data_IF_904760026075
#
_entry.id   IF_904760026075
#
_cell.length_a   1.000
_cell.length_b   1.000
_cell.length_c   1.000
_cell.angle_alpha   90.00
_cell.angle_beta   90.00
_cell.angle_gamma   90.00
#
_symmetry.space_group_name_H-M   'P 1'
#
loop_
_entity.id
_entity.type
_entity.pdbx_description
1 polymer ?
#
# COMPACT_ATOMS: atom_id res chain seq x y z
N UNK A 1 1.56 9.12 25.15
CA UNK A 1 2.06 9.15 23.56
C UNK A 1 3.16 7.16 24.12
N UNK A 2 2.70 6.63 22.79
CA UNK A 2 2.59 5.13 22.73
C UNK A 2 3.90 4.61 21.94
N UNK A 3 5.51 5.20 22.50
CA UNK A 3 6.83 5.01 22.28
C UNK A 3 7.39 4.42 22.55
N UNK A 4 7.14 3.71 23.80
CA UNK A 4 7.33 1.67 24.05
C UNK A 4 6.72 0.95 22.75
N UNK A 5 5.04 1.08 22.98
CA UNK A 5 4.96 0.03 21.42
C UNK A 5 5.65 -0.05 20.80
N UNK A 6 6.16 1.07 20.27
CA UNK A 6 7.43 0.89 18.55
C UNK A 6 8.51 0.54 19.17
N UNK A 7 9.21 1.45 20.14
CA UNK A 7 10.81 0.86 20.34
C UNK A 7 10.96 -0.31 19.84
N UNK A 8 10.44 -1.61 19.98
CA UNK A 8 11.06 -3.20 19.63
C UNK A 8 11.20 -3.00 17.78
N UNK A 9 10.84 -1.94 17.12
CA UNK A 9 10.53 -2.43 15.87
C UNK A 9 11.59 -1.29 14.88
N UNK A 10 12.45 -0.11 15.80
CA UNK A 10 12.56 0.96 15.39
C UNK A 10 14.12 0.11 14.46
N UNK A 11 14.67 -0.86 14.88
CA UNK A 11 15.59 -1.58 13.85
C UNK A 11 15.28 -1.89 12.69
N UNK A 12 13.16 -2.31 11.95
CA UNK A 12 13.07 -2.85 11.10
C UNK A 12 13.11 -1.88 10.60
N UNK A 13 12.90 -0.80 10.87
CA UNK A 13 12.94 0.47 10.08
C UNK A 13 14.24 1.55 9.07
N UNK A 14 15.29 1.17 9.89
CA UNK A 14 16.49 1.64 9.62
C UNK A 14 17.08 1.06 7.81
N UNK A 15 16.39 -0.31 7.44
CA UNK A 15 16.59 -0.27 5.72
C UNK A 15 16.12 0.47 4.86
N UNK A 16 14.71 0.97 5.88
CA UNK A 16 13.45 1.68 5.21
C UNK A 16 13.69 3.41 5.43
N UNK A 17 14.30 3.80 5.88
CA UNK A 17 14.73 5.18 6.24
C UNK A 17 15.52 5.01 5.46
N UNK A 18 16.91 4.33 5.40
CA UNK A 18 18.20 4.83 4.80
C UNK A 18 17.30 4.35 2.68
N UNK A 19 16.48 3.76 2.59
CA UNK A 19 15.26 3.79 1.19
C UNK A 19 14.63 4.75 1.40
N UNK A 20 14.18 5.41 1.73
CA UNK A 20 13.10 6.88 1.23
C UNK A 20 14.12 8.16 1.72
N UNK A 21 13.95 9.49 1.16
CA UNK A 21 15.11 10.52 0.72
C UNK A 21 14.65 11.20 1.81
N UNK A 22 13.57 11.37 2.39
CA UNK A 22 13.38 12.27 3.70
C UNK A 22 12.34 11.44 4.90
N UNK A 23 12.07 11.77 5.58
CA UNK A 23 11.23 11.81 6.91
C UNK A 23 9.98 11.77 6.44
N UNK A 24 8.86 11.62 7.15
CA UNK A 24 7.58 12.06 7.25
C UNK A 24 7.72 13.20 7.63
N UNK A 25 6.96 14.54 7.15
CA UNK A 25 7.33 15.87 7.59
C UNK A 25 6.09 16.06 9.18
N UNK A 26 6.85 16.32 9.86
CA UNK A 26 6.17 16.92 11.48
C UNK A 26 5.04 17.54 11.67
N UNK A 27 4.29 18.17 10.37
CA UNK A 27 3.36 18.92 10.11
C UNK A 27 2.29 17.62 9.51
N UNK A 28 2.57 17.26 9.09
CA UNK A 28 1.66 15.54 8.72
C UNK A 28 1.39 15.18 9.36
N UNK A 29 2.37 14.54 10.59
CA UNK A 29 1.97 13.87 11.86
C UNK A 29 1.12 14.75 13.11
N UNK A 30 1.26 15.74 13.20
CA UNK A 30 0.88 16.48 13.73
C UNK A 30 -0.87 16.69 13.37
N UNK A 31 -0.81 16.71 12.36
CA UNK A 31 -2.50 16.69 11.47
C UNK A 31 -3.47 15.65 11.57
N UNK A 32 -2.35 14.09 10.92
CA UNK A 32 -3.01 13.17 11.07
C UNK A 32 -3.19 12.66 12.17
N UNK A 33 -2.90 12.98 13.20
CA UNK A 33 -2.75 12.95 14.58
C UNK A 33 -3.96 13.44 15.54
N UNK A 34 -4.79 14.13 15.07
CA UNK A 34 -5.76 14.76 15.32
C UNK A 34 -6.71 14.06 15.47
N UNK A 35 -7.74 13.81 16.29
CA UNK A 35 -8.67 12.53 16.75
C UNK A 35 -9.49 13.48 15.50
N UNK A 36 -9.96 14.68 14.83
CA UNK A 36 -10.91 14.96 13.88
C UNK A 36 -10.50 14.40 12.59
N UNK A 37 -9.45 14.41 12.50
CA UNK A 37 -8.81 13.89 11.04
C UNK A 37 -8.28 12.19 11.22
N UNK A 38 -8.56 11.75 12.20
CA UNK A 38 -8.47 10.05 12.32
C UNK A 38 -9.52 9.30 11.20
N UNK A 39 -10.84 10.04 10.85
CA UNK A 39 -11.89 9.52 10.60
C UNK A 39 -11.21 9.30 8.52
N UNK A 40 -10.55 10.08 8.58
CA UNK A 40 -10.08 10.69 7.18
C UNK A 40 -8.84 9.83 6.93
N UNK A 41 -7.66 9.90 7.86
CA UNK A 41 -6.44 8.72 7.42
C UNK A 41 -6.78 7.29 7.59
N UNK A 42 -7.97 6.84 8.48
CA UNK A 42 -8.46 5.48 8.52
C UNK A 42 -9.16 5.30 7.13
N UNK A 43 -9.80 6.04 6.95
CA UNK A 43 -10.67 5.56 5.51
C UNK A 43 -9.63 6.04 4.22
N UNK A 44 -8.56 6.72 3.97
CA UNK A 44 -7.69 6.78 3.17
C UNK A 44 -7.13 5.38 3.27
N UNK A 45 -6.61 5.12 4.31
CA UNK A 45 -5.57 3.78 4.93
C UNK A 45 -6.64 2.62 4.25
N UNK A 46 -8.03 2.23 4.42
CA UNK A 46 -8.49 1.53 4.01
C UNK A 46 -8.50 1.68 2.35
N UNK A 47 -8.62 2.23 1.45
CA UNK A 47 -8.54 2.63 0.17
C UNK A 47 -7.28 2.21 0.00
N UNK A 48 -6.20 2.90 0.36
CA UNK A 48 -4.85 2.18 0.37
C UNK A 48 -4.40 0.26 0.09
N UNK A 49 -4.98 0.09 1.20
CA UNK A 49 -5.08 -1.91 1.16
C UNK A 49 -5.97 -2.19 0.08
N UNK A 50 -6.95 -1.35 -0.42
CA UNK A 50 -7.74 -2.45 -1.80
C UNK A 50 -7.03 -1.99 -2.52
N UNK A 51 -6.38 -0.82 -2.72
CA UNK A 51 -5.59 -0.12 -4.55
C UNK A 51 -4.53 -1.21 -4.20
N UNK A 52 -3.91 -1.65 -2.78
CA UNK A 52 -2.31 -2.63 -2.82
C UNK A 52 -2.71 -3.54 -3.79
N UNK A 53 -3.61 -4.48 -3.12
CA UNK A 53 -4.71 -5.68 -3.47
C UNK A 53 -4.71 -5.43 -5.36
N UNK A 54 -5.36 -4.50 -5.42
CA UNK A 54 -6.05 -4.14 -6.51
C UNK A 54 -4.81 -3.83 -7.64
N UNK A 55 -4.00 -3.51 -7.28
CA UNK A 55 -2.55 -3.10 -8.22
C UNK A 55 -1.78 -4.56 -8.07
N UNK A 56 -1.58 -5.46 -7.63
CA UNK A 56 -0.89 -6.61 -7.15
C UNK A 56 -1.86 -7.47 -8.67
N UNK A 57 -2.98 -7.32 -8.41
CA UNK A 57 -4.18 -8.68 -9.17
C UNK A 57 -4.02 -8.18 -10.39
N UNK A 58 -4.25 -6.65 -11.07
CA UNK A 58 -3.92 -5.78 -12.13
C UNK A 58 -2.02 -6.90 -12.70
N UNK A 59 -1.34 -7.03 -12.17
CA UNK A 59 0.48 -7.29 -12.35
C UNK A 59 -0.31 -8.74 -12.35
N UNK A 60 -0.90 -9.69 -12.06
CA UNK A 60 -0.96 -10.96 -12.14
C UNK A 60 -1.20 -11.05 -13.52
N UNK A 61 -2.91 -10.53 -13.68
CA UNK A 61 -3.54 -10.57 -14.83
C UNK A 61 -2.90 -10.29 -16.14
N UNK A 62 -1.96 -8.99 -16.28
CA UNK A 62 -1.17 -8.78 -17.29
C UNK A 62 0.36 -9.72 -17.34
N UNK A 63 1.09 -10.05 -16.39
CA UNK A 63 2.33 -10.51 -16.33
C UNK A 63 1.88 -12.29 -16.09
N UNK A 64 1.46 -12.36 -15.10
CA UNK A 64 1.64 -13.79 -14.55
C UNK A 64 0.57 -14.64 -14.84
N UNK A 65 -0.60 -14.84 -14.82
CA UNK A 65 -1.29 -15.49 -15.06
C UNK A 65 -2.54 -15.86 -16.06
N UNK A 66 -3.16 -17.17 -16.61
CA UNK A 66 -3.85 -17.03 -17.87
C UNK A 66 -5.52 -16.06 -17.43
N UNK A 67 -6.54 -16.39 -18.24
CA UNK A 67 -7.28 -15.28 -18.16
C UNK A 67 -8.64 -16.00 -17.54
N UNK A 68 -8.38 -17.27 -17.20
CA UNK A 68 -9.35 -17.57 -15.81
C UNK A 68 -9.14 -17.76 -15.01
N UNK A 69 -8.00 -17.95 -14.19
CA UNK A 69 -7.36 -17.08 -13.23
C UNK A 69 -7.54 -16.24 -13.20
N UNK A 70 -7.16 -15.10 -14.09
CA UNK A 70 -7.38 -13.62 -13.57
C UNK A 70 -8.72 -12.87 -13.45
N UNK A 71 -9.51 -13.81 -14.16
CA UNK A 71 -10.78 -13.13 -13.68
C UNK A 71 -11.53 -13.89 -12.14
N UNK A 72 -10.81 -15.44 -12.06
CA UNK A 72 -11.34 -15.16 -10.33
C UNK A 72 -10.41 -14.24 -9.37
N UNK A 73 -9.61 -13.63 -9.84
CA UNK A 73 -8.55 -12.64 -8.88
C UNK A 73 -9.82 -11.76 -8.96
N UNK A 74 -10.25 -10.76 -10.02
CA UNK A 74 -10.81 -9.91 -10.33
C UNK A 74 -12.35 -10.20 -9.70
N UNK A 75 -12.81 -11.44 -9.24
CA UNK A 75 -13.92 -11.41 -8.68
C UNK A 75 -14.12 -11.69 -7.29
N UNK A 76 -12.56 -12.00 -6.68
CA UNK A 76 -12.38 -12.10 -5.49
C UNK A 76 -12.61 -10.35 -4.63
N UNK A 77 -11.99 -9.58 -5.20
CA UNK A 77 -11.60 -8.79 -5.47
C UNK A 77 -13.39 -7.47 -5.34
N UNK A 78 -13.97 -8.22 -6.06
CA UNK A 78 -15.93 -7.47 -6.03
C UNK A 78 -16.54 -7.14 -5.05
N UNK A 79 -16.66 -8.04 -3.73
CA UNK A 79 -16.51 -7.43 -2.41
C UNK A 79 -16.57 -6.13 -2.05
N UNK A 80 -15.30 -5.79 -2.06
CA UNK A 80 -14.37 -4.90 -1.26
C UNK A 80 -14.57 -3.96 -2.49
N UNK A 81 -14.42 -3.99 -3.51
CA UNK A 81 -14.70 -2.65 -4.33
C UNK A 81 -16.19 -2.38 -4.36
N UNK A 82 -17.12 -3.08 -4.47
CA UNK A 82 -18.73 -2.97 -4.11
C UNK A 82 -18.69 -1.92 -3.04
N UNK A 83 -18.51 -2.44 -1.66
CA UNK A 83 -18.09 -1.62 -0.61
C UNK A 83 -17.47 0.33 -0.90
N UNK A 84 -16.40 -0.46 -0.82
CA UNK A 84 -16.05 1.00 -1.07
C UNK A 84 -16.51 2.02 -2.11
N UNK A 85 -16.36 1.30 -3.31
CA UNK A 85 -16.93 2.49 -4.30
C UNK A 85 -18.19 2.41 -4.96
N UNK A 86 -19.00 1.79 -4.25
CA UNK A 86 -20.55 1.60 -4.63
C UNK A 86 -21.44 1.62 -3.75
N UNK A 87 -20.72 1.57 -1.94
CA UNK A 87 -21.29 1.63 -0.97
C UNK A 87 -22.56 0.32 -0.68
N UNK A 88 -22.16 -0.45 -1.34
CA UNK A 88 -22.59 -1.89 -1.62
C UNK A 88 -22.09 -3.25 -0.36
N UNK A 89 -22.96 -3.42 0.51
CA UNK A 89 -22.44 -4.44 1.16
C UNK A 89 -22.33 -4.15 2.47
N UNK A 90 -21.27 -5.03 3.65
CA UNK A 90 -20.84 -4.32 4.57
C UNK A 90 -20.35 -5.75 5.52
N UNK A 91 -19.63 -5.41 6.20
CA UNK A 91 -18.67 -6.14 7.05
C UNK A 91 -18.77 -7.93 6.69
N UNK A 92 -20.05 -8.08 6.84
CA UNK A 92 -20.51 -9.58 6.92
C UNK A 92 -20.25 -9.95 5.88
N UNK A 93 -20.43 -9.47 4.81
CA UNK A 93 -20.00 -9.73 3.41
C UNK A 93 -18.96 -10.05 2.76
N UNK A 94 -18.06 -9.36 3.74
CA UNK A 94 -16.58 -9.03 3.63
C UNK A 94 -15.90 -10.46 4.28
N UNK A 95 -16.28 -10.74 5.32
CA UNK A 95 -16.15 -11.25 6.44
C UNK A 95 -16.18 -13.10 5.37
N UNK A 96 -17.10 -13.21 4.67
CA UNK A 96 -17.68 -14.15 4.47
C UNK A 96 -17.28 -14.25 3.09
N UNK A 97 -16.78 -13.11 2.23
CA UNK A 97 -15.86 -13.14 1.04
C UNK A 97 -14.84 -14.41 1.11
N UNK A 98 -14.81 -14.99 -0.09
CA UNK A 98 -14.24 -16.39 -0.30
C UNK A 98 -12.54 -15.44 -0.78
N UNK A 99 -12.02 -15.81 0.59
CA UNK A 99 -10.50 -15.74 0.42
C UNK A 99 -9.89 -16.55 -1.23
N UNK A 100 -9.00 -15.74 -1.62
CA UNK A 100 -7.90 -16.22 -2.55
C UNK A 100 -7.23 -17.78 -2.38
N UNK A 101 -8.22 -18.54 -2.31
CA UNK A 101 -7.79 -19.60 -1.71
C UNK A 101 -7.07 -21.16 -3.32
N UNK A 102 -7.78 -20.52 -3.94
CA UNK A 102 -7.17 -21.20 -4.97
C UNK A 102 -5.38 -21.07 -5.62
N UNK A 103 -4.55 -21.99 -5.57
CA UNK A 103 -3.14 -22.02 -6.50
C UNK A 103 -3.32 -21.34 -7.93
N UNK A 104 -2.95 -20.44 -7.68
CA UNK A 104 -2.81 -19.62 -9.66
C UNK A 104 -2.12 -20.54 -10.33
N UNK A 105 -2.58 -20.39 -11.79
CA UNK A 105 -1.46 -21.23 -12.81
C UNK A 105 -0.91 -19.98 -13.50
N UNK A 106 0.62 -20.03 -13.94
CA UNK A 106 1.40 -19.30 -14.86
C UNK A 106 0.49 -19.53 -16.18
N UNK A 107 0.13 -18.57 -16.99
CA UNK A 107 0.20 -19.03 -17.94
C UNK A 107 1.79 -19.18 -19.10
N UNK A 108 1.24 -20.15 -19.78
CA UNK A 108 2.20 -20.43 -20.66
C UNK A 108 3.41 -19.33 -21.31
N UNK A 109 4.94 -19.86 -21.21
CA UNK A 109 5.47 -19.26 -21.92
C UNK A 109 6.13 -17.76 -21.05
N UNK A 110 5.73 -17.84 -19.95
CA UNK A 110 6.00 -16.30 -19.17
C UNK A 110 7.54 -16.69 -18.58
N UNK A 111 8.69 -16.30 -18.74
CA UNK A 111 9.93 -16.22 -17.84
C UNK A 111 9.34 -15.11 -16.18
N UNK A 112 9.35 -15.62 -14.97
CA UNK A 112 9.49 -15.42 -13.87
C UNK A 112 7.79 -15.09 -13.01
N UNK A 113 7.10 -15.77 -14.21
CA UNK A 113 5.49 -15.73 -13.60
C UNK A 113 4.98 -16.40 -12.51
N UNK A 114 6.01 -17.93 -12.24
CA UNK A 114 5.53 -18.28 -10.56
C UNK A 114 6.14 -17.71 -9.79
N UNK A 115 7.01 -16.88 -9.93
CA UNK A 115 7.85 -15.95 -8.81
C UNK A 115 6.86 -14.54 -8.98
N UNK A 116 6.35 -14.02 -9.53
CA UNK A 116 5.29 -12.72 -9.92
C UNK A 116 4.30 -13.56 -8.97
N UNK A 117 3.65 -14.42 -8.97
CA UNK A 117 2.50 -15.29 -8.87
C UNK A 117 2.67 -15.76 -7.47
N UNK A 118 3.49 -16.16 -6.94
CA UNK A 118 4.09 -16.27 -5.59
C UNK A 118 3.72 -14.92 -4.63
N UNK A 119 4.54 -14.17 -4.81
CA UNK A 119 4.85 -12.70 -4.14
C UNK A 119 3.64 -11.90 -4.21
N UNK A 120 3.00 -11.69 -5.48
CA UNK A 120 1.68 -10.88 -5.49
C UNK A 120 0.63 -11.49 -4.88
N UNK A 121 0.33 -12.89 -5.19
CA UNK A 121 -0.88 -13.31 -4.46
C UNK A 121 -0.60 -13.22 -2.96
N UNK A 122 0.56 -13.78 -2.33
CA UNK A 122 0.87 -13.48 -0.49
C UNK A 122 0.44 -11.89 -0.23
N UNK A 123 0.68 -10.98 -1.18
CA UNK A 123 0.95 -9.70 -1.03
C UNK A 123 -0.86 -9.74 -1.10
N UNK A 124 -2.03 -9.70 -2.03
CA UNK A 124 -3.17 -9.56 -2.10
C UNK A 124 -4.11 -10.12 -1.39
N UNK A 125 -3.46 -11.32 -0.16
CA UNK A 125 -4.21 -11.84 0.79
C UNK A 125 -3.52 -11.06 2.14
N UNK A 126 -2.68 -10.66 2.54
CA UNK A 126 -1.90 -9.84 3.80
C UNK A 126 -3.09 -8.54 3.27
N UNK A 127 -2.98 -7.89 2.57
CA UNK A 127 -3.36 -6.48 1.83
C UNK A 127 -5.14 -6.87 2.29
N UNK A 128 -5.45 -7.66 1.90
CA UNK A 128 -7.47 -7.64 1.85
C UNK A 128 -7.37 -8.11 3.77
N UNK A 129 -6.87 -8.71 4.01
CA UNK A 129 -7.17 -8.74 5.62
C UNK A 129 -6.39 -7.52 5.93
N UNK A 130 -5.45 -6.51 5.92
CA UNK A 130 -5.54 -5.34 6.44
C UNK A 130 -6.29 -4.57 6.57
N UNK A 131 -7.28 -4.82 5.29
CA UNK A 131 -8.42 -4.03 4.54
C UNK A 131 -9.35 -4.09 6.14
N UNK A 132 -9.42 -5.92 6.33
CA UNK A 132 -10.95 -6.22 7.13
C UNK A 132 -10.29 -5.76 8.68
N UNK A 133 -8.86 -5.44 8.67
CA UNK A 133 -8.92 -4.74 10.35
C UNK A 133 -8.60 -3.34 10.34
N UNK A 134 -8.90 -2.89 9.25
CA UNK A 134 -9.04 -1.03 9.73
C UNK A 134 -10.88 -0.95 9.76
N UNK A 135 -11.43 -1.80 8.59
CA UNK A 135 -12.74 -2.00 8.81
C UNK A 135 -13.56 -1.80 9.50
N UNK A 136 -12.64 -3.21 10.44
CA UNK A 136 -13.21 -3.43 12.01
C UNK A 136 -12.99 -2.51 12.42
N UNK A 137 -12.00 -1.89 12.60
CA UNK A 137 -11.25 -0.21 13.67
C UNK A 137 -12.67 0.77 13.24
N UNK A 138 -13.23 1.11 11.98
CA UNK A 138 -13.68 2.07 11.63
C UNK A 138 -15.12 2.20 12.12
N UNK A 139 -15.65 0.65 12.02
CA UNK A 139 -16.90 -0.05 12.23
C UNK A 139 -16.86 0.25 13.96
N UNK A 140 -16.07 0.06 14.96
CA UNK A 140 -15.73 -0.22 16.16
C UNK A 140 -16.03 1.68 16.83
N UNK A 141 -15.34 2.37 15.89
CA UNK A 141 -15.46 3.67 16.34
C UNK A 141 -16.64 4.40 15.80
N UNK A 142 -17.79 3.73 15.22
CA UNK A 142 -18.79 4.26 14.50
C UNK A 142 -18.12 5.87 13.00
N UNK A 143 -16.76 5.17 12.59
CA UNK A 143 -16.43 5.90 11.44
C UNK A 143 -16.97 5.62 10.26
N UNK A 144 -18.29 6.31 9.47
CA UNK A 144 -18.82 6.03 8.36
C UNK A 144 -17.85 6.02 6.75
N UNK A 145 -18.35 4.76 6.11
CA UNK A 145 -17.52 4.94 4.68
C UNK A 145 -18.48 6.26 3.95
N UNK A 146 -17.85 7.35 3.34
CA UNK A 146 -17.86 7.94 2.61
C UNK A 146 -17.15 8.33 1.36
N UNK A 147 -17.27 9.00 0.09
CA UNK A 147 -16.67 8.95 -1.03
C UNK A 147 -15.17 9.73 -0.92
N UNK A 148 -14.38 9.38 -0.86
CA UNK A 148 -12.72 10.29 -0.54
C UNK A 148 -12.33 10.09 -2.30
N UNK A 149 -11.50 11.18 -2.19
CA UNK A 149 -10.54 11.25 -3.58
C UNK A 149 -9.47 10.43 -3.14
N UNK A 150 -9.07 9.76 -4.51
CA UNK A 150 -7.51 9.35 -4.43
C UNK A 150 -6.44 10.47 -4.03
N UNK A 151 -5.41 10.74 -3.22
CA UNK A 151 -4.26 11.43 -3.16
C UNK A 151 -3.57 11.36 -4.57
N UNK A 152 -2.61 12.31 -4.81
CA UNK A 152 -2.00 13.01 -5.64
C UNK A 152 -0.80 11.58 -5.98
N UNK A 153 -0.43 11.20 -4.84
CA UNK A 153 0.82 10.47 -4.79
C UNK A 153 0.95 9.59 -5.61
N UNK A 154 0.17 8.38 -5.68
CA UNK A 154 0.46 7.20 -6.48
C UNK A 154 0.71 7.28 -8.08
N UNK A 155 -0.80 8.57 -8.23
CA UNK A 155 -1.12 8.79 -9.69
C UNK A 155 0.40 9.84 -10.21
N UNK A 156 1.28 10.30 -9.43
CA UNK A 156 2.33 11.38 -9.82
C UNK A 156 3.34 10.29 -10.15
N UNK A 157 4.02 9.59 -9.34
CA UNK A 157 4.54 8.08 -9.18
C UNK A 157 4.59 7.21 -10.92
N UNK A 158 3.01 7.15 -11.14
CA UNK A 158 2.78 6.02 -12.14
C UNK A 158 2.89 7.09 -13.28
N UNK A 159 2.63 8.09 -13.66
CA UNK A 159 3.11 9.42 -14.28
C UNK A 159 4.88 9.32 -15.19
N UNK A 160 5.72 8.61 -14.40
CA UNK A 160 6.65 8.49 -14.88
C UNK A 160 7.47 7.16 -15.61
N UNK A 161 6.34 6.55 -15.28
CA UNK A 161 6.34 4.87 -15.58
C UNK A 161 6.98 4.87 -17.54
N UNK A 162 7.63 3.88 -17.96
CA UNK A 162 8.13 3.93 -19.07
C UNK A 162 7.29 2.90 -19.98
N UNK A 163 7.19 3.45 -21.34
CA UNK A 163 5.74 3.38 -21.88
C UNK A 163 6.03 1.50 -22.60
N UNK A 164 7.38 1.50 -22.47
CA UNK A 164 8.14 0.01 -23.14
C UNK A 164 8.16 -0.78 -22.18
N UNK A 165 8.40 -2.49 -22.38
CA UNK A 165 7.99 -3.48 -21.93
C UNK A 165 9.72 -4.11 -22.11
N UNK A 166 10.42 -4.45 -20.98
CA UNK A 166 10.03 -4.58 -19.99
C UNK A 166 10.18 -3.73 -18.38
N UNK A 167 10.74 -2.56 -19.04
CA UNK A 167 11.01 -1.51 -18.60
C UNK A 167 9.45 -0.76 -17.27
N UNK A 168 8.83 -0.77 -18.50
CA UNK A 168 7.08 -0.90 -17.54
C UNK A 168 7.06 -1.30 -16.60
N UNK A 169 6.95 -2.73 -16.46
CA UNK A 169 6.86 -3.84 -14.89
C UNK A 169 7.81 -2.94 -13.90
N UNK A 170 8.89 -3.15 -14.64
CA UNK A 170 10.28 -2.74 -13.23
C UNK A 170 9.80 -1.51 -12.56
N UNK A 171 9.51 -0.64 -13.54
CA UNK A 171 8.90 0.94 -13.06
C UNK A 171 7.78 0.84 -11.85
N UNK A 172 6.68 -0.08 -12.04
CA UNK A 172 5.79 -0.37 -11.47
C UNK A 172 6.31 -1.13 -9.59
N UNK A 173 6.96 -1.87 -10.39
CA UNK A 173 7.43 -2.47 -9.14
C UNK A 173 8.17 -1.85 -7.91
N UNK A 174 9.07 -0.46 -8.79
CA UNK A 174 9.67 0.04 -7.81
C UNK A 174 8.69 0.86 -7.46
N UNK A 175 7.56 1.52 -7.99
CA UNK A 175 6.45 2.21 -7.08
C UNK A 175 6.01 1.46 -6.48
N UNK A 176 5.38 0.35 -6.43
CA UNK A 176 5.28 -0.42 -5.54
C UNK A 176 5.93 -0.54 -4.24
N UNK A 177 7.67 -0.60 -4.39
CA UNK A 177 8.42 -0.69 -3.01
C UNK A 177 8.59 0.71 -2.12
N UNK A 178 7.88 2.15 -3.25
CA UNK A 178 7.87 3.11 -2.58
C UNK A 178 6.34 3.17 -1.82
N UNK A 179 5.68 3.30 -2.40
CA UNK A 179 4.48 2.97 -1.35
C UNK A 179 4.94 2.26 -0.41
N UNK A 180 4.65 0.89 -0.13
CA UNK A 180 5.35 0.30 0.60
C UNK A 180 6.26 1.06 2.19
N UNK A 181 7.47 1.34 1.42
CA UNK A 181 8.30 1.58 2.25
C UNK A 181 7.87 2.69 2.89
N UNK A 182 6.95 3.87 2.24
CA UNK A 182 6.87 5.12 2.98
C UNK A 182 5.29 4.76 4.05
N UNK A 183 4.03 3.53 3.66
CA UNK A 183 3.31 3.37 4.28
C UNK A 183 4.24 2.82 5.92
N UNK A 184 5.31 2.19 5.33
CA UNK A 184 6.16 1.74 6.85
C UNK A 184 6.10 2.34 7.87
N UNK A 185 6.81 3.32 7.15
CA UNK A 185 7.48 4.63 7.76
C UNK A 185 6.43 5.53 8.53
N UNK A 186 5.26 5.76 7.81
CA UNK A 186 4.49 6.53 8.19
C UNK A 186 3.46 5.95 9.34
N UNK A 187 2.98 4.73 9.49
CA UNK A 187 2.61 3.34 10.31
C UNK A 187 3.48 4.12 11.84
N UNK A 188 4.82 3.97 11.49
CA UNK A 188 5.82 3.84 12.99
C UNK A 188 5.58 5.37 13.20
N UNK A 189 5.72 6.50 12.30
CA UNK A 189 5.93 7.90 12.97
C UNK A 189 4.72 8.32 13.62
N UNK A 190 3.44 7.93 12.82
CA UNK A 190 1.99 8.11 13.53
C UNK A 190 1.95 7.58 14.65
N UNK A 191 1.91 6.14 14.54
CA UNK A 191 1.94 5.53 15.52
C UNK A 191 1.36 5.71 17.38
N UNK A 192 2.44 6.25 17.39
CA UNK A 192 2.95 6.84 19.10
C UNK A 192 2.05 7.63 19.80
N UNK A 193 1.00 8.91 18.46
CA UNK A 193 0.33 9.63 19.03
C UNK A 193 -1.04 9.20 19.01
N UNK A 194 -1.13 7.80 18.11
CA UNK A 194 -2.95 7.67 18.46
C UNK A 194 -3.03 6.97 19.49
N UNK A 195 -4.53 6.58 19.49
CA UNK A 195 -5.02 5.31 20.75
C UNK A 195 -4.15 4.34 20.49
N UNK A 196 -3.97 3.33 22.25
CA UNK A 196 -3.79 2.45 22.11
C UNK A 196 -3.76 1.10 21.14
N UNK A 197 -5.06 0.87 20.52
CA UNK A 197 -5.48 0.25 20.05
C UNK A 197 -5.13 0.06 18.36
N UNK A 198 -5.15 1.32 18.03
CA UNK A 198 -4.99 1.82 16.81
C UNK A 198 -3.42 1.81 16.67
N UNK A 199 -2.58 2.33 17.69
CA UNK A 199 -1.08 1.87 17.79
C UNK A 199 -0.58 0.36 17.37
N UNK A 200 -1.27 -0.45 18.43
CA UNK A 200 -0.97 -2.15 18.26
C UNK A 200 -1.45 -2.34 16.80
N UNK A 201 -2.48 -1.54 15.83
CA UNK A 201 -2.87 -2.58 14.83
C UNK A 201 -1.61 -1.59 13.69
N UNK A 202 -1.11 -0.49 13.47
CA UNK A 202 -0.15 0.36 12.76
C UNK A 202 1.16 -0.94 13.31
N UNK A 203 1.51 -1.11 14.37
CA UNK A 203 2.66 -1.50 14.83
C UNK A 203 2.77 -3.18 14.59
N UNK A 204 1.40 -3.49 14.14
CA UNK A 204 1.30 -4.93 13.70
C UNK A 204 1.50 -5.18 12.13
N UNK A 205 1.46 -4.38 11.27
CA UNK A 205 1.85 -4.20 10.03
C UNK A 205 2.94 -3.99 9.84
N UNK A 206 3.98 -3.52 10.56
CA UNK A 206 5.35 -2.73 9.68
C UNK A 206 6.07 -4.06 9.13
N UNK A 207 5.64 -5.12 10.24
CA UNK A 207 6.43 -6.48 9.89
C UNK A 207 5.96 -6.97 8.04
N UNK A 208 4.82 -6.85 7.42
CA UNK A 208 4.20 -7.05 6.46
C UNK A 208 4.32 -6.29 5.52
N UNK A 209 4.50 -4.67 5.61
CA UNK A 209 5.51 -3.73 5.07
C UNK A 209 6.60 -3.67 4.38
N UNK A 210 7.24 -4.00 5.90
CA UNK A 210 8.77 -4.07 5.42
C UNK A 210 9.33 -4.87 4.31
N UNK A 211 8.79 -6.38 4.72
CA UNK A 211 8.38 -7.08 3.40
C UNK A 211 7.69 -6.81 1.90
N UNK A 212 6.86 -6.25 1.80
CA UNK A 212 6.51 -5.89 0.59
C UNK A 212 7.22 -5.14 -0.19
N UNK A 213 8.28 -4.19 0.49
CA UNK A 213 8.79 -3.10 -0.11
C UNK A 213 9.92 -3.83 -0.52
N UNK A 214 10.06 -4.96 0.33
CA UNK A 214 11.58 -6.47 0.01
C UNK A 214 11.40 -6.76 -1.57
N UNK A 215 10.07 -7.15 -1.37
CA UNK A 215 9.78 -8.15 -2.63
C UNK A 215 9.38 -7.68 -3.74
N UNK A 216 9.05 -6.30 -3.79
CA UNK A 216 8.99 -5.57 -4.76
C UNK A 216 10.46 -5.19 -5.48
N UNK A 217 10.99 -4.76 -4.44
CA UNK A 217 12.38 -4.19 -4.94
C UNK A 217 13.23 -5.26 -5.42
N UNK A 218 13.41 -6.47 -4.79
CA UNK A 218 13.64 -7.43 -5.63
C UNK A 218 13.35 -8.29 -6.51
N UNK A 219 12.18 -7.99 -6.66
CA UNK A 219 11.14 -8.66 -7.66
C UNK A 219 11.48 -7.51 -9.21
N UNK A 220 11.76 -6.26 -9.02
CA UNK A 220 12.03 -5.47 -10.17
C UNK A 220 13.47 -5.60 -10.35
N UNK A 221 14.29 -6.07 -9.58
CA UNK A 221 16.19 -6.15 -10.18
C UNK A 221 15.69 -7.55 -10.32
N UNK A 222 14.92 -8.72 -10.21
CA UNK A 222 15.25 -9.67 -11.23
C UNK A 222 14.61 -9.96 -12.46
N UNK A 223 13.48 -9.14 -12.95
CA UNK A 223 13.43 -8.60 -14.08
C UNK A 223 14.04 -8.04 -14.74
N UNK A 224 14.93 -7.16 -14.25
CA UNK A 224 15.85 -6.37 -15.15
C UNK A 224 17.17 -6.85 -15.36
N UNK A 225 17.50 -6.90 -16.98
CA UNK A 225 18.76 -7.35 -16.91
C UNK A 225 20.60 -6.29 -16.31
N UNK A 226 19.78 -5.42 -15.99
CA UNK A 226 20.44 -3.89 -15.76
C UNK A 226 20.56 -3.94 -14.20
N UNK A 227 21.15 -3.05 -13.60
CA UNK A 227 20.77 -2.66 -12.40
C UNK A 227 20.08 -1.36 -12.09
N UNK A 228 19.20 -1.41 -11.24
CA UNK A 228 18.04 -0.59 -11.24
C UNK A 228 18.32 0.37 -10.36
N UNK A 229 19.56 0.36 -9.82
CA UNK A 229 19.74 1.80 -8.90
C UNK A 229 19.27 3.14 -9.40
N UNK A 230 20.02 3.38 -10.58
CA UNK A 230 19.54 4.65 -10.83
C UNK A 230 18.29 5.19 -10.92
N UNK A 231 17.35 4.15 -11.72
CA UNK A 231 16.16 4.25 -11.79
C UNK A 231 14.88 4.17 -10.43
N UNK A 232 15.60 3.49 -9.61
CA UNK A 232 15.09 3.52 -8.28
C UNK A 232 15.20 5.36 -7.43
N UNK A 233 16.85 5.67 -7.80
CA UNK A 233 17.42 6.80 -7.48
C UNK A 233 16.23 7.72 -8.06
N UNK A 234 15.85 8.13 -8.67
CA UNK A 234 14.78 8.68 -9.80
C UNK A 234 13.82 8.72 -8.94
N UNK A 235 12.85 7.86 -8.73
CA UNK A 235 11.59 7.62 -8.32
C UNK A 235 11.89 7.86 -6.66
N UNK A 236 12.59 7.93 -6.18
CA UNK A 236 12.89 8.53 -4.47
C UNK A 236 12.83 10.24 -4.82
N UNK A 237 13.61 10.45 -5.72
CA UNK A 237 13.59 12.26 -5.57
C UNK A 237 12.00 12.55 -5.60
N UNK A 238 11.48 11.72 -6.81
CA UNK A 238 9.78 12.14 -7.32
C UNK A 238 9.21 11.94 -6.03
N UNK A 239 9.25 10.65 -5.56
CA UNK A 239 8.48 11.11 -4.30
C UNK A 239 8.69 11.53 -2.72
N UNK A 240 10.02 11.62 -2.65
CA UNK A 240 10.77 12.85 -2.23
C UNK A 240 10.02 14.41 -1.80
N UNK A 241 9.80 14.69 -3.53
CA UNK A 241 9.15 15.99 -3.68
C UNK A 241 7.64 15.79 -3.22
N UNK A 242 7.36 14.85 -3.21
CA UNK A 242 5.98 14.61 -3.25
C UNK A 242 5.63 15.03 -1.61
N UNK A 243 6.38 14.44 -1.17
CA UNK A 243 6.17 13.92 0.60
C UNK A 243 6.09 15.15 1.45
N UNK A 244 7.15 16.18 0.88
CA UNK A 244 8.12 17.44 1.46
C UNK A 244 6.87 18.93 1.02
N UNK A 245 6.51 18.73 -0.50
CA UNK A 245 5.75 19.85 -1.07
C UNK A 245 4.18 19.76 -0.59
N UNK A 246 3.48 21.15 -0.28
CA UNK A 246 2.32 21.20 0.27
C UNK A 246 1.38 20.31 -0.45
N UNK A 247 0.31 19.94 0.24
CA UNK A 247 -0.53 19.33 -0.30
C UNK A 247 -2.16 19.99 0.16
N UNK A 248 -3.12 20.33 -0.44
CA UNK A 248 -4.34 20.61 -0.03
C UNK A 248 -5.46 19.57 0.76
N UNK A 249 -5.24 18.09 0.33
CA UNK A 249 -6.29 17.51 0.89
C UNK A 249 -4.70 16.75 1.81
N UNK A 250 -5.83 16.00 3.64
CA UNK A 250 -4.99 15.09 3.96
C UNK A 250 -5.47 13.76 3.33
N UNK A 251 -4.36 12.92 3.09
CA UNK A 251 -4.21 11.66 3.12
C UNK A 251 -3.49 10.56 3.49
N UNK A 252 -3.09 9.26 3.50
CA UNK A 252 -2.22 8.64 3.98
C UNK A 252 -1.23 8.94 3.70
N UNK A 253 -0.89 8.98 2.06
CA UNK A 253 0.53 9.47 1.71
C UNK A 253 0.48 11.03 0.98
N UNK A 254 -0.67 11.74 1.29
CA UNK A 254 -0.55 13.24 1.47
C UNK A 254 1.05 13.83 1.49
N UNK A 255 1.63 14.90 0.97
CA UNK A 255 2.19 15.92 1.00
C UNK A 255 2.27 16.74 2.16
N UNK A 256 3.26 17.88 2.80
CA UNK A 256 2.61 18.75 3.63
C UNK A 256 1.53 19.47 3.57
N UNK A 257 0.60 19.33 4.55
CA UNK A 257 -0.72 19.24 4.91
C UNK A 257 -0.54 21.47 4.84
N UNK A 258 -1.46 22.15 3.42
CA UNK A 258 -1.42 23.61 3.15
C UNK A 258 -2.25 24.39 4.99
N UNK A 259 -1.49 25.03 5.68
CA UNK A 259 -2.10 25.74 6.23
C UNK A 259 -3.61 26.13 6.16
N UNK A 260 -4.32 25.66 6.80
CA UNK A 260 -6.05 26.75 7.02
C UNK A 260 -5.76 27.81 7.81
#
# INVERSE_FOLDING_TARGET
MNHSLVEPYLKLLEPIRCFLLCPTPQEWIQQAAQEENLPVILLDHLHCELKAAQSAALLLRRYAVNKDHAQALLDALQPYENLVYRGIGGIEQIQQSKQLSQALKAAESQPYADEIIDKMSRLIREELHHFQQVLEIMQARDIPLYKLSASRYAASLISHVRTYEPQALIDKLIIGALIEARSCERFAELAPYLDEDITRFYVSLLRSEARHYQDYLELAQKLSDTDITERVNQFREWEAELITSEDTELRFHSGVPAHA
#
